data_IF_606229880839
#
_entry.id   IF_606229880839
#
_cell.length_a   1.000
_cell.length_b   1.000
_cell.length_c   1.000
_cell.angle_alpha   90.00
_cell.angle_beta   90.00
_cell.angle_gamma   90.00
#
_symmetry.space_group_name_H-M   'P 1'
#
loop_
_entity.id
_entity.type
_entity.pdbx_description
1 polymer ?
#
# COMPACT_ATOMS: atom_id res chain seq x y z
N UNK A 1 -26.37 -3.10 -10.44
CA UNK A 1 -25.91 -1.98 -9.23
C UNK A 1 -24.74 -2.30 -8.99
N UNK A 2 -23.40 -0.95 -9.43
CA UNK A 2 -22.24 -1.30 -9.19
C UNK A 2 -21.98 -1.71 -7.93
N UNK A 3 -20.94 -2.82 -7.46
CA UNK A 3 -20.41 -3.33 -6.05
C UNK A 3 -19.84 -1.73 -5.07
N UNK A 4 -20.09 -2.03 -4.09
CA UNK A 4 -19.84 -1.13 -3.16
C UNK A 4 -17.99 -0.58 -3.30
N UNK A 5 -17.23 -1.33 -3.29
CA UNK A 5 -15.88 -0.88 -3.79
C UNK A 5 -15.29 -0.38 -4.67
N UNK A 6 -16.24 -0.56 -6.25
CA UNK A 6 -15.95 0.03 -7.48
C UNK A 6 -16.75 1.40 -6.97
N UNK A 7 -17.74 1.88 -6.08
CA UNK A 7 -18.41 2.88 -5.56
C UNK A 7 -17.57 3.72 -5.09
N UNK A 8 -16.40 3.27 -4.02
CA UNK A 8 -15.51 4.35 -3.38
C UNK A 8 -14.40 4.47 -4.08
N UNK A 9 -13.75 3.65 -4.52
CA UNK A 9 -12.72 3.43 -5.63
C UNK A 9 -13.12 4.89 -6.93
N UNK A 10 -13.83 5.10 -7.36
CA UNK A 10 -14.68 5.86 -8.00
C UNK A 10 -14.30 7.03 -7.43
N UNK A 11 -15.18 7.42 -6.27
CA UNK A 11 -15.26 8.27 -5.37
C UNK A 11 -13.40 8.79 -5.10
N UNK A 12 -12.80 7.91 -4.80
CA UNK A 12 -11.44 8.69 -4.49
C UNK A 12 -10.88 8.81 -5.75
N UNK A 13 -10.98 8.05 -7.18
CA UNK A 13 -10.29 8.78 -8.46
C UNK A 13 -10.86 10.21 -8.26
N UNK A 14 -12.11 10.65 -8.24
CA UNK A 14 -12.78 11.80 -7.98
C UNK A 14 -12.08 13.06 -7.29
N UNK A 15 -11.97 12.42 -5.54
CA UNK A 15 -11.55 13.36 -4.91
C UNK A 15 -9.78 13.55 -4.69
N UNK A 16 -8.72 13.05 -5.20
CA UNK A 16 -7.74 12.79 -5.41
C UNK A 16 -7.02 12.96 -7.06
N UNK A 17 -5.45 13.70 -7.29
CA UNK A 17 -5.25 13.67 -8.22
C UNK A 17 -4.90 12.87 -8.94
N UNK A 18 -4.35 11.37 -9.93
CA UNK A 18 -3.78 10.55 -10.52
C UNK A 18 -2.85 11.35 -10.90
N UNK A 19 -2.18 12.42 -10.71
CA UNK A 19 -0.84 12.91 -11.39
C UNK A 19 0.04 12.08 -10.72
N UNK A 20 0.98 11.35 -11.75
CA UNK A 20 2.70 11.02 -11.25
C UNK A 20 3.22 12.13 -10.50
N UNK A 21 3.27 12.08 -9.62
CA UNK A 21 4.28 13.40 -8.58
C UNK A 21 5.65 12.19 -8.05
N UNK A 22 6.67 12.26 -8.51
CA UNK A 22 7.98 11.43 -8.05
C UNK A 22 8.23 11.90 -6.81
N UNK A 23 7.84 13.19 -6.33
CA UNK A 23 8.80 13.95 -4.98
C UNK A 23 8.04 13.25 -3.47
N UNK A 24 8.58 12.69 -3.19
CA UNK A 24 8.63 11.42 -1.58
C UNK A 24 8.18 12.98 -0.57
N UNK A 25 8.63 13.81 -0.89
CA UNK A 25 8.51 15.06 0.27
C UNK A 25 7.04 15.03 0.98
N UNK A 26 5.70 14.89 -0.06
CA UNK A 26 4.43 15.02 0.81
C UNK A 26 4.15 13.63 1.76
N UNK A 27 4.11 12.43 1.02
CA UNK A 27 4.09 10.86 1.57
C UNK A 27 4.62 11.56 3.11
N UNK A 28 6.31 11.15 2.43
CA UNK A 28 6.82 11.29 4.22
C UNK A 28 6.74 12.27 5.38
N UNK A 29 5.99 13.26 5.43
CA UNK A 29 5.66 14.54 5.88
C UNK A 29 4.46 14.24 6.27
N UNK A 30 3.13 13.55 5.60
CA UNK A 30 2.27 12.71 6.27
C UNK A 30 2.62 11.55 7.67
N UNK A 31 3.22 10.98 7.12
CA UNK A 31 3.55 9.16 7.45
C UNK A 31 4.43 10.28 9.27
N UNK A 32 4.81 11.01 8.68
CA UNK A 32 5.75 11.77 10.24
C UNK A 32 4.65 12.21 11.00
N UNK A 33 3.24 13.35 10.57
CA UNK A 33 2.37 13.94 11.03
C UNK A 33 1.60 12.16 12.37
N UNK A 34 1.82 11.03 11.16
CA UNK A 34 1.23 10.00 11.74
C UNK A 34 1.99 8.75 12.70
N UNK A 35 2.95 9.59 13.57
CA UNK A 35 4.23 8.36 13.96
C UNK A 35 4.99 7.46 13.28
N UNK A 36 5.34 7.78 12.05
CA UNK A 36 6.00 7.81 11.52
C UNK A 36 5.53 5.93 11.37
N UNK A 37 4.06 5.14 11.31
CA UNK A 37 3.60 4.05 10.83
C UNK A 37 4.45 3.20 10.11
N UNK A 38 5.12 3.63 8.91
CA UNK A 38 6.46 2.95 8.13
C UNK A 38 7.27 2.48 8.64
N UNK A 39 7.97 2.62 9.77
CA UNK A 39 8.74 2.20 10.68
C UNK A 39 8.66 0.59 11.79
N UNK A 40 7.45 1.01 11.59
CA UNK A 40 6.76 -0.78 12.58
C UNK A 40 7.13 -1.64 11.47
N UNK A 41 6.86 -1.57 9.89
CA UNK A 41 6.91 -2.67 8.81
C UNK A 41 8.60 -3.07 8.73
N UNK A 42 8.39 -4.70 9.37
CA UNK A 42 9.82 -5.30 8.89
C UNK A 42 9.69 -5.69 7.97
N UNK A 43 10.81 -6.40 7.31
CA UNK A 43 11.17 -7.73 6.11
C UNK A 43 10.32 -6.80 5.11
N UNK A 44 10.80 -5.88 4.48
CA UNK A 44 9.93 -5.14 3.68
C UNK A 44 11.02 -5.47 2.37
N UNK A 45 9.92 -6.27 1.57
CA UNK A 45 10.64 -6.78 -0.36
C UNK A 45 10.17 -5.72 -0.74
N UNK A 46 10.63 -4.63 -1.44
CA UNK A 46 9.93 -4.28 -2.93
C UNK A 46 10.78 -4.89 -4.19
N UNK A 47 9.32 -5.17 -4.79
CA UNK A 47 9.47 -6.02 -6.25
C UNK A 47 9.44 -4.56 -7.11
N UNK A 48 10.52 -4.56 -8.17
CA UNK A 48 10.79 -3.55 -8.81
C UNK A 48 10.92 -4.51 -10.55
N UNK A 49 10.52 -3.97 -11.29
CA UNK A 49 10.55 -4.05 -12.95
C UNK A 49 9.32 -3.58 -13.69
N UNK A 50 9.39 -3.76 -15.31
CA UNK A 50 9.14 -3.18 -16.13
C UNK A 50 7.72 -4.24 -16.23
N UNK A 51 7.80 -5.39 -15.92
CA UNK A 51 6.84 -6.72 -16.51
C UNK A 51 6.85 -7.46 -15.40
N UNK A 52 5.98 -8.25 -15.05
CA UNK A 52 5.91 -9.67 -14.16
C UNK A 52 6.02 -9.34 -12.69
N UNK A 53 5.76 -8.12 -12.42
CA UNK A 53 6.03 -7.71 -10.76
C UNK A 53 5.29 -8.01 -10.02
N UNK A 54 3.43 -8.33 -10.85
CA UNK A 54 2.41 -8.98 -9.47
C UNK A 54 2.89 -10.38 -9.81
N UNK A 55 3.08 -11.33 -10.60
CA UNK A 55 3.28 -12.47 -10.70
C UNK A 55 4.96 -13.13 -10.19
N UNK A 56 5.45 -12.08 -9.83
CA UNK A 56 6.97 -12.64 -8.77
C UNK A 56 6.57 -12.08 -7.24
N UNK A 57 5.98 -11.59 -7.30
CA UNK A 57 5.04 -11.15 -5.64
C UNK A 57 4.12 -12.09 -5.54
N UNK A 58 3.62 -12.60 -6.28
CA UNK A 58 2.99 -13.51 -6.23
C UNK A 58 3.20 -14.56 -6.16
N UNK A 59 4.11 -15.37 -6.77
CA UNK A 59 5.22 -16.55 -6.24
C UNK A 59 5.72 -16.41 -4.91
N UNK A 60 6.06 -15.49 -4.35
CA UNK A 60 6.75 -14.90 -3.22
C UNK A 60 6.30 -15.10 -2.34
N UNK A 61 4.79 -14.82 -1.99
CA UNK A 61 4.01 -14.47 -1.18
C UNK A 61 3.15 -16.20 -1.03
N UNK A 62 2.93 -17.25 -2.03
CA UNK A 62 3.02 -18.55 -1.88
C UNK A 62 4.28 -19.11 -0.84
N UNK A 63 5.28 -18.92 -1.50
CA UNK A 63 6.93 -19.65 -1.01
C UNK A 63 6.67 -19.17 0.49
N UNK A 64 6.50 -18.30 0.97
CA UNK A 64 6.60 -17.79 2.31
C UNK A 64 5.40 -18.22 2.98
N UNK A 65 4.14 -18.13 2.34
CA UNK A 65 2.84 -18.90 3.09
C UNK A 65 2.78 -20.05 3.49
N UNK A 66 3.47 -21.13 2.57
CA UNK A 66 3.89 -22.50 2.28
C UNK A 66 5.00 -23.00 3.63
N UNK A 67 5.78 -21.96 3.96
CA UNK A 67 6.72 -21.49 5.41
C UNK A 67 5.95 -21.11 6.16
N UNK A 68 4.72 -21.04 6.66
CA UNK A 68 3.95 -20.79 7.83
C UNK A 68 4.07 -19.07 7.96
N UNK A 69 5.07 -18.52 6.97
CA UNK A 69 5.13 -17.05 7.33
C UNK A 69 4.80 -15.98 6.92
N UNK A 70 3.35 -15.24 7.61
CA UNK A 70 2.43 -14.41 7.69
C UNK A 70 3.30 -12.93 6.46
N UNK A 71 2.10 -12.63 5.53
CA UNK A 71 2.48 -12.06 4.40
C UNK A 71 1.71 -10.93 4.11
N UNK A 72 1.85 -9.77 3.91
CA UNK A 72 1.54 -8.54 3.72
C UNK A 72 1.89 -7.98 2.36
N UNK A 73 0.92 -7.72 1.64
CA UNK A 73 1.07 -7.19 0.07
C UNK A 73 0.20 -6.16 -0.37
N UNK A 74 1.15 -4.91 -1.16
CA UNK A 74 0.36 -4.49 -2.03
C UNK A 74 1.31 -3.70 -3.16
N UNK A 75 -0.11 -4.46 -3.90
CA UNK A 75 -0.43 -4.46 -5.43
C UNK A 75 -0.54 -3.40 -6.34
N UNK A 76 -0.53 -3.33 -6.87
CA UNK A 76 -0.96 -2.09 -8.59
C UNK A 76 -0.88 -2.41 -9.82
N UNK A 77 -2.27 -2.39 -10.67
CA UNK A 77 -3.35 -1.89 -10.25
C UNK A 77 -3.91 -2.83 -9.89
N UNK A 78 -5.48 -2.64 -9.65
CA UNK A 78 -6.24 -3.70 -9.42
C UNK A 78 -7.09 -4.27 -10.54
N UNK A 79 -7.63 -5.36 -10.17
CA UNK A 79 -8.37 -5.80 -11.92
C UNK A 79 -9.87 -5.70 -11.39
N UNK A 80 -10.58 -5.70 -10.35
CA UNK A 80 -11.85 -5.69 -9.96
C UNK A 80 -12.30 -4.98 -8.70
N UNK A 81 -11.30 -4.94 -8.00
CA UNK A 81 -11.63 -4.72 -6.87
C UNK A 81 -10.65 -3.68 -5.98
N UNK A 82 -10.30 -2.40 -5.28
CA UNK A 82 -9.67 -1.97 -4.91
C UNK A 82 -8.86 -2.49 -3.58
N UNK A 83 -9.50 -4.00 -2.88
CA UNK A 83 -9.48 -4.36 -1.83
C UNK A 83 -8.19 -5.05 -2.08
N UNK A 84 -8.17 -5.59 -3.66
CA UNK A 84 -6.73 -6.84 -4.11
C UNK A 84 -5.59 -5.92 -4.33
N UNK A 85 -5.45 -4.72 -3.95
CA UNK A 85 -4.12 -3.98 -3.95
C UNK A 85 -3.68 -4.33 -2.43
N UNK A 86 -4.68 -4.72 -1.14
CA UNK A 86 -3.84 -4.77 -0.12
C UNK A 86 -4.51 -6.19 0.69
N UNK A 87 -3.14 -7.45 0.67
CA UNK A 87 -3.20 -8.83 1.16
C UNK A 87 -2.63 -8.12 2.51
N UNK A 88 -3.41 -9.01 3.73
CA UNK A 88 -2.97 -8.55 5.22
C UNK A 88 -2.87 -9.81 5.89
N UNK A 89 -1.98 -10.41 6.01
CA UNK A 89 -1.77 -11.73 6.57
C UNK A 89 -2.58 -12.97 6.10
N UNK A 90 -3.83 -13.11 6.19
CA UNK A 90 -4.82 -14.03 5.46
C UNK A 90 -6.45 -13.28 4.88
N UNK A 91 -6.61 -12.42 4.78
CA UNK A 91 -7.68 -11.49 4.41
C UNK A 91 -6.75 -10.28 3.50
N UNK A 92 -7.84 -9.92 2.46
CA UNK A 92 -8.05 -8.83 1.82
C UNK A 92 -8.77 -7.74 3.03
N UNK A 93 -8.28 -5.76 3.10
CA UNK A 93 -9.12 -4.97 3.54
C UNK A 93 -9.88 -4.90 3.31
N UNK A 94 -10.45 -4.27 4.08
CA UNK A 94 -12.06 -4.60 4.66
C UNK A 94 -12.54 -2.73 3.66
N UNK A 95 -13.63 -2.63 3.44
CA UNK A 95 -13.92 -1.19 2.72
C UNK A 95 -14.35 -0.44 3.96
N UNK A 96 -14.30 -1.01 5.20
CA UNK A 96 -14.56 -0.37 6.70
C UNK A 96 -12.72 0.42 6.94
N UNK A 97 -12.06 -0.50 6.74
CA UNK A 97 -10.84 -0.04 7.39
C UNK A 97 -10.12 1.10 5.96
N UNK A 98 -10.43 0.44 5.02
CA UNK A 98 -10.00 2.22 4.41
C UNK A 98 -10.53 2.95 4.32
N UNK A 99 -12.01 3.45 4.57
CA UNK A 99 -12.73 4.39 4.88
C UNK A 99 -11.95 5.23 6.33
N UNK A 100 -11.68 4.02 7.34
CA UNK A 100 -11.24 4.33 8.32
C UNK A 100 -9.86 5.34 8.47
N UNK A 101 -9.00 4.22 7.78
CA UNK A 101 -7.70 4.91 7.60
C UNK A 101 -7.44 6.37 6.59
N UNK A 102 -8.60 6.07 5.62
CA UNK A 102 -8.24 7.28 5.01
C UNK A 102 -9.04 8.93 6.13
N UNK A 103 -10.12 8.48 6.73
CA UNK A 103 -10.24 9.39 7.49
C UNK A 103 -9.26 10.10 8.09
N UNK A 104 -8.44 8.51 8.84
CA UNK A 104 -6.81 9.68 9.95
C UNK A 104 -6.45 9.84 8.68
N UNK A 105 -6.17 9.61 7.79
CA UNK A 105 -4.91 10.31 6.51
C UNK A 105 -5.86 11.62 6.90
N UNK A 106 -6.55 11.91 6.41
CA UNK A 106 -7.40 12.91 5.82
C UNK A 106 -6.89 14.59 7.10
N UNK A 107 -7.35 13.63 8.36
CA UNK A 107 -6.98 14.75 9.60
C UNK A 107 -5.20 15.73 9.49
N UNK A 108 -4.73 14.47 8.63
CA UNK A 108 -2.94 15.27 8.89
C UNK A 108 -3.27 16.95 7.91
N UNK A 109 -4.53 17.01 7.44
CA UNK A 109 -4.87 17.97 6.00
C UNK A 109 -3.71 18.51 5.03
N UNK A 110 -2.76 17.39 4.45
CA UNK A 110 -1.90 17.33 3.63
C UNK A 110 -2.41 16.76 2.45
N UNK A 111 -2.13 17.75 1.07
CA UNK A 111 -3.09 16.95 0.13
C UNK A 111 -2.09 16.16 -0.92
N UNK A 112 -2.19 14.81 -1.03
CA UNK A 112 -2.01 13.39 -1.43
C UNK A 112 -2.48 13.17 -2.93
N UNK A 113 -1.84 12.77 -3.69
CA UNK A 113 -2.69 11.74 -4.89
C UNK A 113 -3.31 10.83 -4.52
N UNK A 114 -3.95 9.85 -5.37
CA UNK A 114 -4.68 8.79 -5.23
C UNK A 114 -3.26 7.76 -4.79
N UNK A 115 -2.32 7.45 -5.70
CA UNK A 115 -1.45 6.79 -5.26
C UNK A 115 -1.02 6.89 -3.53
N UNK A 116 -0.32 7.87 -3.58
CA UNK A 116 0.08 7.99 -1.91
C UNK A 116 -0.82 7.77 -0.40
N UNK A 117 -2.18 8.02 -1.01
CA UNK A 117 -3.38 7.79 -0.25
C UNK A 117 -3.31 6.10 0.10
N UNK A 118 -3.35 5.47 -0.98
CA UNK A 118 -3.17 4.06 -1.12
C UNK A 118 -2.42 3.34 -0.27
N UNK A 119 -0.78 3.93 -0.79
CA UNK A 119 0.30 3.58 -0.01
C UNK A 119 0.05 4.21 1.42
N UNK A 120 -0.20 5.41 2.20
CA UNK A 120 -0.37 5.40 3.65
C UNK A 120 -1.39 4.17 4.11
N UNK A 121 -2.39 3.97 3.06
CA UNK A 121 -3.48 3.48 4.05
C UNK A 121 -3.01 1.80 3.68
N UNK A 122 -2.32 1.24 3.01
CA UNK A 122 -1.21 -0.13 2.80
C UNK A 122 -0.41 -0.15 4.42
N UNK A 123 0.30 1.09 4.37
CA UNK A 123 1.27 1.17 5.91
C UNK A 123 0.60 1.07 6.87
N UNK A 124 -0.59 1.95 7.84
CA UNK A 124 -1.83 1.95 8.54
C UNK A 124 -1.95 0.28 8.88
N UNK A 125 -2.49 -0.20 7.49
CA UNK A 125 -3.46 -1.79 7.76
C UNK A 125 -2.29 -2.43 8.01
N UNK A 126 -1.28 -2.52 7.33
CA UNK A 126 0.06 -3.39 7.39
C UNK A 126 0.56 -3.36 8.64
N UNK A 127 0.95 -2.09 9.76
CA UNK A 127 1.65 -1.84 10.92
C UNK A 127 0.64 -2.21 11.75
N UNK A 128 -0.80 -2.56 11.66
CA UNK A 128 -1.82 -2.89 12.16
C UNK A 128 -1.59 -4.82 12.48
N UNK A 129 -0.96 -5.42 11.73
CA UNK A 129 -0.70 -6.90 11.90
C UNK A 129 0.30 -7.45 12.37
N UNK A 130 0.76 -8.52 12.37
CA UNK A 130 2.30 -9.03 12.85
C UNK A 130 3.50 -8.23 12.78
N UNK A 131 3.82 -8.31 13.61
CA UNK A 131 5.36 -7.30 13.49
C UNK A 131 6.11 -7.84 12.64
N UNK A 132 6.47 -9.64 12.86
CA UNK A 132 7.46 -10.39 12.21
C UNK A 132 6.76 -10.42 10.23
N UNK A 133 5.53 -9.76 10.10
CA UNK A 133 5.16 -10.32 8.75
C UNK A 133 6.24 -9.72 7.77
N UNK A 134 6.34 -10.33 6.67
CA UNK A 134 6.58 -9.95 5.22
C UNK A 134 5.87 -9.24 4.65
N UNK A 135 6.45 -8.40 4.39
CA UNK A 135 5.34 -7.15 3.35
C UNK A 135 6.47 -6.38 2.30
N UNK A 136 5.30 -7.74 1.10
CA UNK A 136 5.70 -7.40 -0.09
C UNK A 136 5.28 -6.17 -0.79
N UNK A 137 5.55 -5.34 -1.58
CA UNK A 137 5.50 -3.69 -1.84
C UNK A 137 5.95 -3.99 -3.10
N UNK A 138 4.63 -3.86 -4.68
CA UNK A 138 5.23 -3.53 -5.94
C UNK A 138 5.40 -1.87 -5.86
N UNK A 139 6.73 -2.17 -5.99
CA UNK A 139 7.27 -0.53 -7.12
C UNK A 139 6.78 -0.32 -8.16
N UNK A 140 6.35 1.22 -8.72
CA UNK A 140 6.13 1.73 -9.61
C UNK A 140 7.63 1.73 -10.62
N UNK A 141 7.33 2.66 -11.38
CA UNK A 141 8.25 2.69 -12.54
C UNK A 141 9.05 4.06 -11.87
N UNK A 142 10.82 3.80 -11.79
CA UNK A 142 11.62 4.62 -11.69
C UNK A 142 11.56 4.44 -10.04
N UNK A 143 12.07 3.16 -9.61
CA UNK A 143 12.47 3.13 -7.92
C UNK A 143 12.63 4.00 -6.97
N UNK A 144 13.98 4.40 -7.18
CA UNK A 144 14.41 5.56 -6.58
C UNK A 144 13.51 6.83 -5.81
N UNK A 145 12.63 7.12 -6.91
CA UNK A 145 11.21 8.24 -6.85
C UNK A 145 10.35 7.34 -6.70
N UNK A 146 10.03 6.66 -6.22
CA UNK A 146 8.72 5.82 -6.33
C UNK A 146 8.39 6.29 -4.98
N UNK A 147 6.48 6.11 -4.75
CA UNK A 147 6.86 6.17 -3.97
C UNK A 147 6.24 4.84 -1.86
N UNK A 148 6.69 4.24 -2.87
CA UNK A 148 6.85 3.00 -2.02
C UNK A 148 8.39 2.70 -1.75
N UNK A 149 9.12 3.66 -2.14
CA UNK A 149 10.65 3.51 -1.50
C UNK A 149 10.83 4.65 -0.29
N UNK A 150 10.01 3.91 0.94
CA UNK A 150 10.17 5.05 1.81
C UNK A 150 10.84 4.15 2.95
N UNK A 151 11.25 3.19 2.78
CA UNK A 151 12.09 2.38 3.72
C UNK A 151 13.59 2.32 3.19
N UNK A 152 14.41 2.64 4.78
CA UNK A 152 15.87 3.09 4.20
C UNK A 152 16.75 1.30 3.90
N UNK A 153 16.72 0.55 4.44
CA UNK A 153 16.89 -0.78 4.30
C UNK A 153 16.03 -2.33 3.86
N UNK A 154 15.34 -1.97 2.88
CA UNK A 154 14.60 -3.12 2.48
C UNK A 154 15.20 -4.36 2.13
N UNK A 155 15.23 -4.83 2.65
CA UNK A 155 15.44 -6.71 2.27
C UNK A 155 15.64 -7.05 0.48
#
# INVERSE_FOLDING_TARGET
>A
MLQPSKKIYQKLQKQYSRRINLDLKRIKKVLEKLNNPEEQLENVINIIGSDGKNSVLTSLKYFLEANNQKVNTFTSPHLYDVRQRFWLGNRFISLKEIKKYKKIIERTRLKLTLFELLTCIYILSAAKTDSESYNLVESGLLFKKDRTNLWTNPL
#
